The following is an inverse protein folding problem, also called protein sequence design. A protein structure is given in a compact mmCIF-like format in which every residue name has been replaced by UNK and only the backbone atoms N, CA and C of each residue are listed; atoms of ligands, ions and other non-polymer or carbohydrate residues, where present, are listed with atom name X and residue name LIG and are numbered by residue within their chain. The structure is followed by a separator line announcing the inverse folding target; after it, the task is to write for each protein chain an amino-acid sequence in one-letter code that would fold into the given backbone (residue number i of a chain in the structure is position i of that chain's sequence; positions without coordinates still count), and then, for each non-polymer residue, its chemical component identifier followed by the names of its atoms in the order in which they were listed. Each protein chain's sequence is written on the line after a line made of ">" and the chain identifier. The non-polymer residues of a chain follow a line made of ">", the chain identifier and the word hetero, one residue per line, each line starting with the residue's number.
data_IF_928111719145
#
_entry.id   IF_928111719145
#
_cell.length_a   1.000
_cell.length_b   1.000
_cell.length_c   1.000
_cell.angle_alpha   90.00
_cell.angle_beta   90.00
_cell.angle_gamma   90.00
#
_symmetry.space_group_name_H-M   'P 1'
#
loop_
_entity.id
_entity.type
_entity.pdbx_description
1 polymer ?
#
# COMPACT_ATOMS: atom_id res chain seq x y z
N UNK A 1 -19.62 1.22 6.97
CA UNK A 1 -18.10 0.98 6.26
C UNK A 1 -17.95 -0.65 6.03
N UNK A 2 -16.85 -1.04 4.88
CA UNK A 2 -16.88 -2.69 3.99
C UNK A 2 -15.40 -1.97 3.27
N UNK A 3 -15.20 -3.86 3.24
CA UNK A 3 -14.05 -3.81 2.13
C UNK A 3 -14.59 -4.90 1.27
N UNK A 4 -13.92 -4.84 0.35
CA UNK A 4 -13.87 -5.99 -1.36
C UNK A 4 -12.61 -6.04 -1.42
N UNK A 5 -12.24 -7.05 -2.56
CA UNK A 5 -11.50 -7.09 -3.69
C UNK A 5 -12.17 -6.26 -5.20
N UNK A 6 -10.83 -5.09 -5.82
CA UNK A 6 -11.32 -4.42 -6.46
C UNK A 6 -11.49 -5.74 -7.71
N UNK A 7 -12.46 -5.07 -8.68
CA UNK A 7 -13.00 -5.43 -9.80
C UNK A 7 -12.53 -4.82 -10.93
N UNK A 8 -12.95 -5.02 -12.15
CA UNK A 8 -12.71 -4.44 -13.30
C UNK A 8 -13.66 -2.95 -13.50
N UNK A 9 -14.42 -3.54 -12.55
CA UNK A 9 -15.48 -1.99 -12.46
C UNK A 9 -15.04 -0.67 -11.52
N UNK A 10 -13.96 -0.89 -10.68
CA UNK A 10 -13.46 -0.29 -10.01
C UNK A 10 -12.22 0.61 -10.72
N UNK A 11 -11.73 0.49 -11.97
CA UNK A 11 -10.54 1.20 -12.33
C UNK A 11 -10.45 2.45 -12.21
N UNK A 12 -11.50 2.98 -12.04
CA UNK A 12 -11.43 4.48 -12.19
C UNK A 12 -11.16 4.69 -10.70
N UNK A 13 -12.14 4.63 -9.54
CA UNK A 13 -11.37 4.37 -8.55
C UNK A 13 -9.93 4.27 -7.94
N UNK A 14 -10.00 3.26 -8.11
CA UNK A 14 -8.11 2.74 -7.66
C UNK A 14 -7.32 3.50 -8.78
N UNK A 15 -7.51 4.19 -9.76
CA UNK A 15 -6.90 5.06 -10.40
C UNK A 15 -6.66 6.92 -9.67
N UNK A 16 -8.07 6.80 -8.84
CA UNK A 16 -8.18 8.22 -8.16
C UNK A 16 -7.38 8.09 -7.19
N UNK A 17 -7.71 7.23 -6.27
CA UNK A 17 -6.88 6.79 -5.25
C UNK A 17 -5.14 6.59 -5.33
N UNK A 18 -5.00 6.53 -6.16
CA UNK A 18 -3.60 5.95 -6.16
C UNK A 18 -2.96 7.18 -6.68
N UNK A 19 -3.45 8.59 -7.31
CA UNK A 19 -2.98 9.16 -7.74
C UNK A 19 -3.09 10.57 -6.39
N UNK A 20 -4.09 10.57 -5.62
CA UNK A 20 -4.15 11.02 -4.44
C UNK A 20 -2.81 10.73 -3.82
N UNK A 21 -2.70 9.43 -3.61
CA UNK A 21 -1.26 8.63 -3.09
C UNK A 21 -0.03 8.93 -3.74
N UNK A 22 -0.27 9.19 -5.10
CA UNK A 22 1.39 9.66 -5.35
C UNK A 22 1.47 11.22 -5.02
N UNK A 23 -0.16 12.41 -5.14
CA UNK A 23 0.46 13.62 -4.71
C UNK A 23 0.72 13.43 -3.61
N UNK A 24 0.14 12.51 -2.49
CA UNK A 24 0.77 12.63 -1.34
C UNK A 24 2.45 12.04 -0.70
N UNK A 25 2.44 11.18 -1.39
CA UNK A 25 3.84 10.81 -1.62
C UNK A 25 5.08 11.76 -1.94
N UNK A 26 4.86 12.48 -3.44
CA UNK A 26 5.84 13.29 -3.96
C UNK A 26 5.90 14.77 -3.00
N UNK A 27 4.88 15.10 -2.03
CA UNK A 27 4.52 16.25 -1.26
C UNK A 27 6.11 16.07 0.31
N UNK A 28 6.59 14.58 -0.13
CA UNK A 28 6.98 14.54 1.41
C UNK A 28 8.76 14.19 1.15
N UNK A 29 9.59 14.49 1.93
CA UNK A 29 10.97 14.57 2.02
C UNK A 29 11.83 13.04 1.13
N UNK A 30 12.09 13.17 0.12
CA UNK A 30 12.37 12.05 -0.70
C UNK A 30 11.44 11.73 -1.62
N UNK A 31 10.23 12.06 -1.66
CA UNK A 31 9.14 11.32 -2.42
C UNK A 31 9.10 11.27 -3.61
N UNK A 32 9.93 12.45 -4.31
CA UNK A 32 10.05 12.00 -6.37
C UNK A 32 11.06 10.85 -6.08
N UNK A 33 12.20 10.72 -6.07
CA UNK A 33 12.84 9.15 -5.68
C UNK A 33 12.38 7.98 -5.17
N UNK A 34 11.33 8.59 -4.15
CA UNK A 34 10.59 7.51 -3.76
C UNK A 34 9.65 6.62 -4.76
N UNK A 35 9.14 7.34 -5.68
CA UNK A 35 8.14 7.55 -6.45
C UNK A 35 9.02 6.59 -7.64
N UNK A 36 9.90 7.07 -8.39
CA UNK A 36 10.77 6.24 -9.48
C UNK A 36 11.27 5.04 -8.70
N UNK A 37 11.42 4.49 -7.53
CA UNK A 37 11.89 3.31 -6.83
C UNK A 37 11.06 2.49 -5.94
N UNK A 38 10.69 2.67 -4.91
CA UNK A 38 10.26 2.15 -4.44
C UNK A 38 8.64 1.76 -4.14
N UNK A 39 8.37 2.87 -4.88
CA UNK A 39 6.61 3.05 -5.37
C UNK A 39 6.58 3.35 -6.63
N UNK A 40 7.29 2.83 -7.28
CA UNK A 40 7.66 2.52 -9.05
C UNK A 40 6.67 2.18 -9.59
N UNK A 41 5.80 1.41 -8.61
CA UNK A 41 4.46 0.53 -9.46
C UNK A 41 3.25 1.82 -9.38
N UNK A 42 3.32 2.58 -8.61
CA UNK A 42 2.25 4.03 -8.35
C UNK A 42 2.55 5.19 -9.81
N UNK A 43 3.92 5.14 -10.26
CA UNK A 43 4.30 5.94 -11.86
C UNK A 43 4.00 5.13 -12.83
N UNK A 44 3.95 3.75 -12.55
CA UNK A 44 3.70 2.60 -13.68
C UNK A 44 2.00 3.44 -14.92
N UNK A 45 2.39 3.27 -15.57
CA UNK A 45 0.87 4.44 -16.56
C UNK A 45 -0.31 3.77 -16.36
N UNK A 46 -0.10 2.58 -16.65
CA UNK A 46 -0.96 1.80 -16.92
C UNK A 46 -0.82 0.21 -16.90
N UNK A 47 -0.63 0.10 -15.30
CA UNK A 47 -0.92 -0.96 -14.68
C UNK A 47 -2.58 -1.01 -14.19
N UNK A 48 -3.15 -1.93 -15.18
CA UNK A 48 -4.58 -2.04 -14.70
C UNK A 48 -4.66 -2.76 -13.43
N UNK A 49 -4.40 -2.45 -12.53
CA UNK A 49 -4.63 -3.30 -11.24
C UNK A 49 -5.62 -4.01 -10.73
N UNK A 50 -6.53 -3.95 -11.24
CA UNK A 50 -8.07 -4.51 -11.15
C UNK A 50 -8.01 -5.57 -11.91
N UNK A 51 -7.20 -5.89 -13.13
CA UNK A 51 -7.45 -6.52 -13.90
C UNK A 51 -6.35 -7.41 -13.97
N UNK A 52 -4.93 -6.87 -13.21
CA UNK A 52 -3.36 -7.88 -12.93
C UNK A 52 -3.81 -8.27 -11.48
N UNK A 53 -4.81 -8.95 -11.25
CA UNK A 53 -5.49 -9.47 -9.91
C UNK A 53 -4.62 -10.75 -10.24
N UNK A 54 -3.75 -11.18 -9.79
CA UNK A 54 -3.73 -13.01 -9.56
C UNK A 54 -4.09 -13.36 -8.29
N UNK A 55 -3.56 -14.83 -8.30
CA UNK A 55 -3.65 -15.40 -7.33
C UNK A 55 -2.91 -14.79 -6.06
N UNK A 56 -1.45 -14.30 -6.70
CA UNK A 56 -0.39 -13.88 -5.24
C UNK A 56 -0.24 -12.37 -5.09
N UNK A 57 -0.94 -11.60 -5.93
CA UNK A 57 -1.37 -9.92 -6.27
C UNK A 57 -2.66 -9.71 -6.07
N UNK A 58 -2.97 -8.69 -5.07
CA UNK A 58 -4.87 -8.28 -4.44
C UNK A 58 -4.79 -6.96 -4.25
N UNK A 59 -5.83 -6.08 -4.86
CA UNK A 59 -6.05 -4.54 -3.94
C UNK A 59 -7.67 -4.97 -3.57
N UNK A 60 -7.38 -4.45 -2.74
CA UNK A 60 -8.72 -4.21 -1.58
C UNK A 60 -9.13 -2.77 -1.72
N UNK A 61 -10.23 -2.46 -1.73
CA UNK A 61 -10.68 -1.24 -1.65
C UNK A 61 -11.81 -0.84 -0.33
N UNK A 62 -10.71 0.39 0.39
CA UNK A 62 -12.20 0.61 1.92
C UNK A 62 -13.46 1.45 1.40
N UNK A 63 -14.44 1.20 2.00
CA UNK A 63 -15.47 1.98 1.45
C UNK A 63 -16.47 2.44 2.86
N UNK A 64 -16.97 3.59 2.37
CA UNK A 64 -17.56 4.34 3.03
C UNK A 64 -18.94 4.42 2.13
N UNK A 65 -20.45 3.39 2.70
CA UNK A 65 -21.68 3.25 2.13
C UNK A 65 -20.79 2.40 1.02
N UNK A 66 -21.23 2.74 -0.29
CA UNK A 66 -20.74 2.71 -1.55
C UNK A 66 -19.51 2.86 -2.16
N UNK A 67 -18.88 4.01 -1.59
CA UNK A 67 -17.70 4.59 -2.13
C UNK A 67 -16.41 4.43 -1.62
N UNK A 68 -15.50 4.11 -2.60
CA UNK A 68 -14.18 3.72 -2.13
C UNK A 68 -13.52 4.58 -1.99
N UNK A 69 -13.48 4.61 -0.49
CA UNK A 69 -12.31 6.02 -0.05
C UNK A 69 -10.61 5.65 0.37
N UNK A 70 -10.44 4.69 0.27
CA UNK A 70 -9.23 3.83 0.52
C UNK A 70 -8.79 2.78 -0.14
N UNK A 71 -7.62 2.39 -0.47
CA UNK A 71 -6.96 1.14 -0.50
C UNK A 71 -5.75 0.94 -0.31
N UNK A 72 -5.99 -0.74 -0.10
CA UNK A 72 -4.50 -1.59 -0.16
C UNK A 72 -4.10 -2.43 -0.87
N UNK A 73 -3.00 -2.51 -1.67
CA UNK A 73 -2.48 -3.39 -2.94
C UNK A 73 -1.14 -3.90 -1.87
N UNK A 74 -1.56 -5.66 -1.85
CA UNK A 74 -0.70 -6.72 -1.64
C UNK A 74 0.24 -7.51 -2.77
N UNK A 75 0.91 -8.10 -2.08
CA UNK A 75 1.62 -9.40 -3.08
C UNK A 75 2.55 -10.30 -1.59
N UNK A 76 2.08 -11.51 -2.41
CA UNK A 76 3.28 -12.55 -1.80
C UNK A 76 4.59 -13.05 -2.69
N UNK A 77 4.99 -12.62 -1.74
CA UNK A 77 6.40 -12.71 -2.54
C UNK A 77 6.94 -14.43 -1.66
N UNK A 78 7.76 -15.32 -2.43
CA UNK A 78 8.34 -16.72 -2.05
C UNK A 78 10.02 -15.98 -2.15
N UNK A 79 10.36 -15.94 -0.48
CA UNK A 79 11.82 -15.55 -0.23
C UNK A 79 12.53 -16.88 -0.31
N UNK A 80 13.61 -17.21 0.05
CA UNK A 80 14.23 -18.41 0.34
C UNK A 80 14.08 -19.29 1.18
N UNK A 81 14.65 -20.33 1.45
CA UNK A 81 14.00 -21.68 2.18
C UNK A 81 12.74 -21.54 2.64
N UNK A 82 11.58 -21.15 1.44
CA UNK A 82 10.43 -21.86 1.57
C UNK A 82 9.61 -20.58 2.31
N UNK A 83 10.53 -19.31 3.06
CA UNK A 83 9.81 -17.97 3.68
C UNK A 83 8.73 -17.50 2.83
N UNK A 84 7.44 -17.13 3.13
CA UNK A 84 6.13 -16.67 2.45
C UNK A 84 5.92 -15.18 2.83
N UNK A 85 6.70 -14.14 2.21
CA UNK A 85 6.70 -12.90 2.80
C UNK A 85 4.82 -11.84 1.84
N UNK A 86 4.00 -11.45 2.57
CA UNK A 86 3.03 -10.54 2.37
C UNK A 86 3.48 -9.27 2.37
N UNK A 87 4.15 -8.29 0.95
CA UNK A 87 4.13 -7.35 0.83
C UNK A 87 3.02 -6.41 0.22
N UNK A 88 2.75 -5.69 1.72
CA UNK A 88 1.97 -3.97 1.12
C UNK A 88 2.92 -3.22 0.29
N UNK A 89 2.25 -3.14 -0.80
CA UNK A 89 3.13 -1.87 -1.98
C UNK A 89 2.56 -0.87 -1.51
N UNK A 90 1.17 -0.92 -1.88
CA UNK A 90 0.42 0.79 -1.29
C UNK A 90 -0.31 0.49 -0.33
N UNK A 91 -0.63 1.46 0.51
CA UNK A 91 -2.25 1.92 1.24
C UNK A 91 -2.34 3.19 1.36
N UNK A 92 -3.16 3.22 1.23
CA UNK A 92 -3.36 5.06 1.15
C UNK A 92 -5.10 5.05 1.73
N UNK A 93 -5.56 5.85 2.65
CA UNK A 93 -6.98 6.18 2.84
C UNK A 93 -6.69 7.87 2.94
N UNK A 94 -7.94 8.33 2.30
CA UNK A 94 -8.37 10.03 2.12
C UNK A 94 -8.70 10.26 2.89
N UNK A 95 -7.73 11.57 3.19
CA UNK A 95 -7.83 12.51 4.63
C UNK A 95 -8.32 12.72 5.45
N UNK A 96 -10.01 12.85 4.38
CA UNK A 96 -11.48 12.83 5.44
C UNK A 96 -12.02 11.41 5.78
N UNK A 97 -11.04 10.32 5.29
CA UNK A 97 -11.85 9.00 5.86
C UNK A 97 -11.14 8.48 6.70
N UNK A 98 -9.88 9.18 7.02
CA UNK A 98 -8.79 8.88 8.15
C UNK A 98 -9.54 8.60 9.49
N UNK A 99 -8.77 8.29 10.55
CA UNK A 99 -9.57 7.67 12.07
C UNK A 99 -10.41 7.26 12.05
N UNK A 100 -11.45 6.94 11.09
CA UNK A 100 -12.83 6.42 11.18
C UNK A 100 -12.56 4.70 11.47
N UNK A 101 -11.22 4.42 11.28
CA UNK A 101 -11.50 2.84 10.60
C UNK A 101 -11.11 2.22 9.94
N UNK A 102 -11.41 2.93 8.57
CA UNK A 102 -10.76 2.45 7.11
C UNK A 102 -9.52 1.54 6.84
N UNK A 103 -8.63 2.02 6.96
CA UNK A 103 -7.16 1.41 7.38
C UNK A 103 -7.59 0.40 7.91
N UNK A 104 -7.55 -0.21 9.15
CA UNK A 104 -7.99 -0.92 9.72
C UNK A 104 -8.66 -2.14 9.48
N UNK A 105 -9.88 -1.73 8.88
CA UNK A 105 -10.17 -2.84 7.94
C UNK A 105 -9.40 -3.34 7.04
N UNK A 106 -8.54 -2.36 6.35
CA UNK A 106 -7.62 -2.96 5.40
C UNK A 106 -6.65 -4.04 5.76
N UNK A 107 -6.19 -3.21 6.52
CA UNK A 107 -4.92 -3.88 7.23
C UNK A 107 -5.52 -5.75 7.40
N UNK A 108 -6.47 -5.71 8.42
CA UNK A 108 -7.20 -7.04 8.68
C UNK A 108 -7.63 -7.67 7.31
N UNK A 109 -7.77 -7.12 6.48
CA UNK A 109 -7.99 -8.13 5.11
C UNK A 109 -6.73 -8.49 4.59
N UNK A 110 -5.32 -8.04 4.81
CA UNK A 110 -4.35 -8.06 4.19
C UNK A 110 -3.80 -9.07 5.10
N UNK A 111 -4.22 -8.99 6.45
CA UNK A 111 -3.26 -9.58 7.52
C UNK A 111 -4.02 -10.90 7.28
N UNK A 112 -5.47 -11.62 7.13
CA UNK A 112 -6.21 -12.36 6.92
C UNK A 112 -5.86 -13.45 5.57
N UNK A 113 -5.45 -12.47 4.27
CA UNK A 113 -4.79 -13.29 3.05
C UNK A 113 -3.42 -13.53 3.57
N UNK A 114 -2.74 -13.17 4.09
CA UNK A 114 -1.33 -13.49 4.32
C UNK A 114 -1.23 -15.06 5.16
N UNK A 115 -1.80 -14.91 6.41
CA UNK A 115 -2.22 -15.90 7.34
C UNK A 115 -2.81 -17.11 5.96
N UNK A 116 -3.66 -16.97 5.53
CA UNK A 116 -4.24 -18.18 4.74
C UNK A 116 -3.34 -18.71 3.46
N UNK A 117 -2.27 -17.88 3.38
CA UNK A 117 -1.05 -18.22 2.43
C UNK A 117 -0.15 -18.75 3.09
N UNK A 118 0.11 -18.64 4.36
CA UNK A 118 1.04 -19.27 5.64
C UNK A 118 2.03 -18.43 5.36
N UNK A 119 2.25 -17.16 4.98
CA UNK A 119 2.90 -15.99 5.41
C UNK A 119 3.56 -15.70 6.56
N UNK A 120 4.48 -16.31 6.71
CA UNK A 120 5.53 -15.86 7.65
C UNK A 120 5.48 -14.62 8.38
N UNK A 121 5.34 -13.34 7.80
CA UNK A 121 5.49 -12.15 8.12
C UNK A 121 4.68 -11.06 7.00
N UNK A 122 4.68 -9.78 7.43
CA UNK A 122 4.06 -8.58 6.62
C UNK A 122 4.73 -7.79 6.68
N UNK A 123 5.37 -7.07 5.45
CA UNK A 123 6.43 -5.74 4.56
C UNK A 123 5.58 -4.75 4.20
N UNK A 124 5.70 -3.36 4.54
CA UNK A 124 5.53 -2.46 4.39
C UNK A 124 6.10 -1.42 4.08
N UNK A 125 6.32 -0.37 3.54
CA UNK A 125 7.04 0.95 3.71
C UNK A 125 6.35 2.47 3.73
N UNK A 126 6.82 2.65 5.11
CA UNK A 126 6.21 4.21 5.44
C UNK A 126 7.59 4.66 4.75
N UNK A 127 7.66 6.10 4.81
CA UNK A 127 7.97 7.33 4.38
C UNK A 127 8.59 7.68 5.34
N UNK A 128 10.15 8.55 5.47
CA UNK A 128 10.93 8.65 7.17
C UNK A 128 10.67 9.77 7.91
N UNK A 129 9.60 11.14 7.22
CA UNK A 129 8.68 12.00 7.95
C UNK A 129 7.31 11.60 8.02
N UNK A 130 6.76 10.45 7.91
CA UNK A 130 5.26 10.37 7.84
C UNK A 130 5.20 9.58 9.38
N UNK A 131 5.47 10.29 10.27
CA UNK A 131 4.71 9.31 11.92
C UNK A 131 3.30 8.72 11.71
N UNK A 132 2.42 9.28 11.12
CA UNK A 132 0.96 8.98 11.15
C UNK A 132 0.84 7.36 10.59
N UNK A 133 1.84 7.31 9.52
CA UNK A 133 1.54 5.97 8.72
C UNK A 133 2.81 4.98 9.50
N UNK A 134 4.27 5.46 9.86
CA UNK A 134 4.67 4.45 10.77
C UNK A 134 4.04 4.09 12.32
N UNK A 135 3.21 4.94 13.06
CA UNK A 135 2.47 5.02 14.36
C UNK A 135 0.77 3.89 13.67
N UNK A 136 0.38 4.30 12.77
CA UNK A 136 -0.37 3.36 12.34
C UNK A 136 0.02 1.72 12.07
N UNK A 137 1.04 1.47 11.35
CA UNK A 137 1.89 -0.13 11.34
C UNK A 137 2.20 -0.68 12.31
N UNK A 138 2.85 0.05 13.40
CA UNK A 138 3.05 0.19 14.53
C UNK A 138 2.42 -0.55 15.65
N UNK A 139 0.80 -0.15 15.47
CA UNK A 139 -0.44 -0.81 15.71
C UNK A 139 -0.68 -2.12 15.49
N UNK A 140 -0.31 -2.75 14.83
CA UNK A 140 -0.83 -3.77 13.91
C UNK A 140 0.99 -4.55 14.00
N UNK A 141 1.40 -4.07 15.04
CA UNK A 141 2.80 -4.69 15.25
C UNK A 141 3.87 -5.18 14.41
N UNK A 142 4.04 -4.42 13.05
CA UNK A 142 4.82 -4.25 12.61
C UNK A 142 6.06 -3.15 12.82
N UNK A 143 7.04 -3.59 12.72
CA UNK A 143 8.57 -3.00 13.40
C UNK A 143 9.60 -2.31 12.23
N UNK A 144 9.95 -1.60 11.98
CA UNK A 144 11.14 -0.80 10.83
C UNK A 144 12.44 -1.94 10.98
N UNK A 145 12.64 -2.83 9.74
CA UNK A 145 13.49 -3.57 9.89
C UNK A 145 14.81 -2.88 8.48
N UNK A 146 14.41 -1.69 8.08
CA UNK A 146 15.67 -1.13 7.22
C UNK A 146 15.51 0.16 6.95
N UNK A 147 16.24 0.85 6.93
CA UNK A 147 15.98 2.53 6.37
C UNK A 147 16.91 2.91 5.21
N UNK A 148 16.40 3.49 3.95
CA UNK A 148 16.82 3.96 2.89
C UNK A 148 17.11 4.81 3.03
N UNK A 149 18.63 6.00 2.58
CA UNK A 149 18.89 7.12 2.42
C UNK A 149 19.59 7.59 0.86
N UNK A 150 19.09 8.84 0.51
CA UNK A 150 19.78 9.60 -0.51
C UNK A 150 20.08 11.08 -0.51
N UNK A 151 20.69 10.74 -1.62
CA UNK A 151 21.88 12.17 -1.84
C UNK A 151 21.26 12.51 -3.49
N UNK A 152 21.03 13.75 -3.48
CA UNK A 152 20.48 14.42 -5.25
C UNK A 152 22.15 14.52 -5.34
N UNK A 153 22.57 14.27 -6.76
CA UNK A 153 23.64 14.42 -7.14
C UNK A 153 24.27 15.37 -8.61
N UNK A 154 22.86 16.22 -8.91
CA UNK A 154 22.62 16.58 -9.75
C UNK A 154 22.58 18.36 -9.59
N UNK A 155 23.14 18.45 -7.97
CA UNK A 155 23.17 19.83 -7.36
C UNK A 155 24.72 20.01 -7.13
N UNK A 156 25.30 19.62 -7.45
CA UNK A 156 26.81 19.92 -7.55
C UNK A 156 27.36 21.17 -8.95
#
# INVERSE_FOLDING_TARGET
>A
MSTRVAGTVDADSVRFLRHLARVHISQQRGGEVALLSDFADLEAPESNDAQDLTADRLVWLGCIDDVAVGYVSAQILQLTDGYALCQIREMFVESEAREIGVGELLMKCVTQWAQERGCGGIDATAMPGDRETKNFFETFGLVARAITVHQDLRGT
#
